data_IF_879703193238
#
_entry.id   IF_879703193238
#
_cell.length_a   1.000
_cell.length_b   1.000
_cell.length_c   1.000
_cell.angle_alpha   90.00
_cell.angle_beta   90.00
_cell.angle_gamma   90.00
#
_symmetry.space_group_name_H-M   'P 1'
#
loop_
_entity.id
_entity.type
_entity.pdbx_description
1 polymer ?
#
# COMPACT_ATOMS: atom_id res chain seq x y z
N UNK A 1 -10.94 11.01 -36.14
CA UNK A 1 -10.41 9.73 -35.64
C UNK A 1 -11.79 9.93 -34.37
N UNK A 2 -12.11 7.97 -34.55
CA UNK A 2 -13.05 7.74 -33.29
C UNK A 2 -12.19 7.24 -32.23
N UNK A 3 -12.46 7.92 -31.25
CA UNK A 3 -12.60 7.72 -29.41
C UNK A 3 -11.83 6.12 -29.18
N UNK A 4 -10.67 5.80 -28.70
CA UNK A 4 -10.34 4.88 -28.43
C UNK A 4 -11.10 4.16 -27.22
N UNK A 5 -11.59 5.07 -26.46
CA UNK A 5 -12.36 4.44 -25.22
C UNK A 5 -13.34 4.99 -24.91
N UNK A 6 -14.53 4.96 -24.45
CA UNK A 6 -16.05 5.58 -24.30
C UNK A 6 -15.77 6.78 -23.09
N UNK A 7 -15.00 7.53 -23.35
CA UNK A 7 -14.82 8.64 -22.34
C UNK A 7 -14.47 9.83 -22.94
N UNK A 8 -14.62 10.91 -22.70
CA UNK A 8 -14.57 12.53 -23.14
C UNK A 8 -12.83 12.35 -23.27
N UNK A 9 -13.42 13.14 -25.14
CA UNK A 9 -11.91 13.49 -25.40
C UNK A 9 -10.98 14.16 -24.96
N UNK A 10 -11.33 15.29 -24.21
CA UNK A 10 -10.36 15.71 -23.14
C UNK A 10 -9.35 14.55 -22.04
N UNK A 11 -10.43 13.52 -21.31
CA UNK A 11 -9.72 12.74 -20.69
C UNK A 11 -8.78 11.84 -21.93
N UNK A 12 -9.64 11.51 -22.46
CA UNK A 12 -8.34 10.77 -23.75
C UNK A 12 -7.50 11.43 -23.63
N UNK A 13 -7.23 12.56 -24.44
CA UNK A 13 -6.15 13.36 -24.58
C UNK A 13 -5.58 13.57 -23.81
N UNK A 14 -6.03 14.14 -22.09
CA UNK A 14 -4.57 13.72 -20.97
C UNK A 14 -4.12 12.39 -20.84
N UNK A 15 -4.65 11.32 -20.91
CA UNK A 15 -4.05 10.40 -20.79
C UNK A 15 -3.14 9.49 -21.75
N UNK A 16 -3.11 10.26 -23.18
CA UNK A 16 -2.01 9.70 -23.79
C UNK A 16 -0.82 10.70 -24.06
N UNK A 17 -0.83 11.96 -23.24
CA UNK A 17 -0.18 12.73 -22.69
C UNK A 17 0.78 12.26 -21.78
N UNK A 18 -0.11 11.79 -21.04
CA UNK A 18 0.66 11.38 -19.63
C UNK A 18 1.74 9.94 -20.05
N UNK A 19 1.28 8.89 -21.47
CA UNK A 19 1.48 8.03 -21.28
C UNK A 19 2.81 8.24 -21.93
N UNK A 20 2.96 9.39 -22.94
CA UNK A 20 4.19 10.01 -23.84
C UNK A 20 4.96 10.44 -22.52
N UNK A 21 4.98 11.55 -21.46
CA UNK A 21 5.60 12.01 -21.12
C UNK A 21 6.22 11.03 -20.10
N UNK A 22 5.76 9.98 -19.62
CA UNK A 22 5.92 8.60 -19.07
C UNK A 22 6.73 7.78 -19.81
N UNK A 23 7.28 8.00 -21.37
CA UNK A 23 7.98 6.82 -23.13
C UNK A 23 7.10 5.25 -22.37
N UNK A 24 5.84 5.16 -21.72
CA UNK A 24 4.74 3.90 -21.89
C UNK A 24 4.43 3.99 -23.50
N UNK A 25 4.33 2.85 -24.62
CA UNK A 25 4.62 2.74 -25.75
C UNK A 25 3.14 1.75 -25.59
N UNK A 26 2.43 1.60 -26.92
CA UNK A 26 1.05 0.72 -26.85
C UNK A 26 1.84 -1.13 -26.92
N UNK A 27 3.02 -1.04 -27.76
CA UNK A 27 3.41 -1.92 -27.98
C UNK A 27 3.69 -3.05 -26.62
N UNK A 28 4.47 -2.59 -25.92
CA UNK A 28 4.74 -2.78 -24.60
C UNK A 28 4.15 -2.99 -23.60
N UNK A 29 2.74 -3.28 -23.42
CA UNK A 29 1.42 -3.48 -22.82
C UNK A 29 0.67 -4.91 -23.42
N UNK A 30 0.78 -5.48 -22.02
CA UNK A 30 -0.12 -6.95 -22.41
C UNK A 30 -1.25 -6.39 -22.12
N UNK A 31 -2.12 -6.56 -22.85
CA UNK A 31 -3.63 -6.66 -22.08
C UNK A 31 -4.42 -8.06 -21.95
N UNK A 32 -5.11 -8.10 -21.17
CA UNK A 32 -5.69 -9.29 -21.06
C UNK A 32 -6.75 -9.20 -20.67
N UNK A 33 -8.33 -9.88 -20.35
CA UNK A 33 -9.59 -9.60 -19.93
C UNK A 33 -9.74 -11.12 -19.52
N UNK A 34 -10.17 -10.73 -18.10
CA UNK A 34 -10.74 -11.80 -17.08
C UNK A 34 -12.21 -11.90 -17.08
N UNK A 35 -13.14 -12.65 -16.23
CA UNK A 35 -14.23 -12.82 -16.13
C UNK A 35 -14.41 -13.21 -14.75
N UNK A 36 -15.08 -12.88 -13.76
CA UNK A 36 -15.30 -13.10 -12.54
C UNK A 36 -15.58 -14.88 -11.96
N UNK A 37 -15.13 -15.13 -11.18
CA UNK A 37 -15.81 -16.48 -10.86
C UNK A 37 -16.18 -16.31 -9.25
N UNK A 38 -17.08 -17.41 -9.31
CA UNK A 38 -17.78 -17.77 -8.03
C UNK A 38 -19.20 -17.65 -7.99
N UNK A 39 -19.99 -17.61 -7.02
CA UNK A 39 -21.38 -17.53 -7.06
C UNK A 39 -21.85 -16.08 -7.08
N UNK A 40 -21.71 -15.41 -8.15
CA UNK A 40 -21.99 -13.72 -8.28
C UNK A 40 -23.05 -13.79 -9.23
N UNK A 41 -23.14 -12.44 -9.79
CA UNK A 41 -24.23 -12.75 -10.47
C UNK A 41 -23.82 -12.62 -12.08
N UNK A 42 -25.13 -13.09 -12.83
CA UNK A 42 -25.24 -13.86 -14.28
C UNK A 42 -24.41 -12.69 -14.76
N UNK A 43 -24.66 -11.62 -14.92
CA UNK A 43 -23.70 -10.63 -15.96
C UNK A 43 -22.37 -10.61 -15.72
N UNK A 44 -22.02 -10.77 -14.19
CA UNK A 44 -20.53 -10.50 -14.02
C UNK A 44 -19.25 -11.42 -14.79
N UNK A 45 -20.25 -12.98 -14.04
CA UNK A 45 -19.61 -14.48 -14.51
C UNK A 45 -19.65 -14.35 -16.39
N UNK A 46 -20.76 -13.82 -17.25
CA UNK A 46 -21.09 -14.26 -18.45
C UNK A 46 -19.82 -13.00 -18.72
N UNK A 47 -19.49 -12.18 -18.57
CA UNK A 47 -18.93 -10.84 -19.44
C UNK A 47 -17.43 -10.69 -19.00
N UNK A 48 -16.46 -10.73 -19.91
CA UNK A 48 -15.41 -10.84 -19.42
C UNK A 48 -14.66 -8.86 -19.62
N UNK A 49 -15.50 -8.40 -18.91
CA UNK A 49 -15.24 -6.88 -18.15
C UNK A 49 -13.85 -6.50 -17.47
N UNK A 50 -13.32 -7.40 -17.12
CA UNK A 50 -11.93 -7.29 -16.26
C UNK A 50 -11.13 -6.74 -17.27
N UNK A 51 -10.41 -6.21 -17.01
CA UNK A 51 -8.75 -5.84 -17.67
C UNK A 51 -8.14 -6.11 -17.03
N UNK A 52 -6.77 -6.77 -17.21
CA UNK A 52 -5.35 -7.06 -16.48
C UNK A 52 -4.69 -6.33 -17.53
N UNK A 53 -3.55 -5.46 -17.17
CA UNK A 53 -2.45 -4.56 -18.25
C UNK A 53 -1.55 -4.92 -17.20
N UNK A 54 -0.53 -5.39 -18.15
CA UNK A 54 0.87 -5.60 -17.48
C UNK A 54 1.49 -4.60 -18.60
N UNK A 55 2.98 -4.19 -17.75
CA UNK A 55 3.59 -3.15 -18.98
C UNK A 55 5.10 -4.11 -18.83
N UNK A 56 5.72 -4.79 -20.04
CA UNK A 56 6.45 -5.78 -19.94
C UNK A 56 8.40 -5.34 -19.57
N UNK A 57 8.24 -3.56 -19.60
CA UNK A 57 9.84 -3.22 -19.13
C UNK A 57 9.89 -3.10 -18.17
N UNK A 58 8.70 -2.58 -16.90
CA UNK A 58 8.67 -2.31 -15.52
C UNK A 58 8.55 -3.67 -14.73
N UNK A 59 7.28 -4.55 -15.63
CA UNK A 59 7.16 -5.60 -15.00
C UNK A 59 5.97 -5.10 -13.93
N UNK A 60 5.45 -4.35 -14.22
CA UNK A 60 4.08 -3.37 -12.92
C UNK A 60 2.87 -4.41 -13.98
N UNK A 61 2.17 -5.02 -13.62
CA UNK A 61 0.57 -5.19 -13.41
C UNK A 61 -0.29 -4.58 -13.11
N UNK A 62 -1.54 -4.32 -13.15
CA UNK A 62 -2.76 -3.56 -13.61
C UNK A 62 -4.12 -4.46 -12.97
N UNK A 63 -4.44 -4.76 -12.72
CA UNK A 63 -6.16 -5.23 -12.45
C UNK A 63 -7.29 -4.48 -12.63
N UNK A 64 -8.00 -4.23 -13.24
CA UNK A 64 -9.27 -2.98 -12.97
C UNK A 64 -10.54 -3.93 -13.50
N UNK A 65 -11.67 -3.63 -12.14
CA UNK A 65 -12.93 -4.27 -12.62
C UNK A 65 -13.78 -3.66 -12.13
N UNK A 66 -13.40 -2.03 -12.41
CA UNK A 66 -14.20 -1.13 -11.21
C UNK A 66 -15.44 -0.41 -11.96
N UNK A 67 -15.50 -0.79 -13.41
CA UNK A 67 -16.63 -0.45 -14.42
C UNK A 67 -17.21 -1.55 -14.53
N UNK A 68 -18.80 -1.59 -15.35
CA UNK A 68 -19.48 -2.66 -16.08
C UNK A 68 -19.30 -2.59 -17.18
N UNK A 69 -18.37 -1.78 -18.31
CA UNK A 69 -18.00 -2.06 -19.54
C UNK A 69 -16.51 -2.15 -19.44
N UNK A 70 -16.12 -2.75 -20.73
CA UNK A 70 -14.59 -3.10 -20.63
C UNK A 70 -13.59 -2.25 -21.19
N UNK A 71 -14.52 -0.86 -22.16
CA UNK A 71 -13.63 -0.28 -22.82
C UNK A 71 -13.22 1.58 -21.24
N UNK A 72 -14.39 1.34 -20.57
CA UNK A 72 -14.23 1.91 -19.35
C UNK A 72 -13.00 1.57 -18.19
N UNK A 73 -12.79 0.27 -18.30
CA UNK A 73 -11.72 -0.10 -17.20
C UNK A 73 -10.47 -0.31 -18.07
N UNK A 74 -10.56 -0.40 -19.43
CA UNK A 74 -9.30 -0.53 -20.19
C UNK A 74 -8.56 1.40 -20.13
N UNK A 75 -9.44 2.49 -20.35
CA UNK A 75 -9.19 3.69 -19.69
C UNK A 75 -8.57 3.82 -18.19
N UNK A 76 -9.12 3.18 -17.46
CA UNK A 76 -9.07 3.18 -16.03
C UNK A 76 -7.79 2.55 -15.88
N UNK A 77 -7.57 1.16 -16.10
CA UNK A 77 -6.25 0.89 -16.02
C UNK A 77 -5.06 1.33 -16.44
N UNK A 78 -5.27 1.90 -17.59
CA UNK A 78 -3.92 2.58 -18.03
C UNK A 78 -3.84 4.10 -17.14
N UNK A 79 -4.51 4.57 -16.80
CA UNK A 79 -4.61 5.55 -16.09
C UNK A 79 -3.93 5.49 -14.37
N UNK A 80 -4.67 4.28 -14.61
CA UNK A 80 -3.64 3.90 -12.75
C UNK A 80 -2.41 3.18 -13.07
N UNK A 81 -1.62 2.77 -14.18
CA UNK A 81 -0.84 1.89 -14.41
C UNK A 81 0.08 3.40 -14.91
N UNK A 82 -0.22 4.36 -14.98
CA UNK A 82 0.74 5.65 -15.54
C UNK A 82 1.17 6.41 -13.92
N UNK A 83 0.00 6.40 -13.02
CA UNK A 83 0.10 6.52 -11.67
C UNK A 83 1.09 5.42 -11.19
N UNK A 84 0.97 4.39 -10.92
CA UNK A 84 2.46 3.13 -10.45
C UNK A 84 3.29 3.44 -11.09
N UNK A 85 3.79 3.82 -12.22
CA UNK A 85 4.72 4.30 -12.87
C UNK A 85 5.13 5.70 -12.81
N UNK A 86 4.55 6.60 -12.51
CA UNK A 86 5.19 7.93 -11.94
C UNK A 86 5.86 7.00 -10.24
N UNK A 87 5.00 6.96 -9.24
CA UNK A 87 5.68 6.60 -8.07
C UNK A 87 6.72 5.88 -8.36
N UNK A 88 6.84 4.88 -9.29
CA UNK A 88 7.95 3.74 -9.60
C UNK A 88 9.41 4.63 -9.48
N UNK A 89 8.96 5.70 -10.67
CA UNK A 89 10.14 6.26 -10.99
C UNK A 89 10.40 7.39 -9.60
N UNK A 90 9.73 8.12 -8.92
CA UNK A 90 9.81 8.87 -8.00
C UNK A 90 10.46 8.02 -6.69
N UNK A 91 10.26 7.22 -6.59
CA UNK A 91 11.09 5.99 -5.69
C UNK A 91 12.26 6.16 -5.67
N UNK A 92 12.73 5.27 -7.57
CA UNK A 92 13.62 4.97 -7.70
C UNK A 92 14.52 6.72 -7.54
N UNK A 93 14.03 8.19 -7.67
CA UNK A 93 15.06 9.28 -7.78
C UNK A 93 14.94 9.35 -5.95
N UNK A 94 14.52 8.78 -5.00
CA UNK A 94 14.68 8.96 -4.28
C UNK A 94 13.45 9.75 -3.39
N UNK A 95 13.10 10.68 -4.28
CA UNK A 95 11.80 11.69 -4.25
C UNK A 95 10.55 10.84 -3.46
N UNK A 96 10.45 11.53 -1.90
CA UNK A 96 9.65 11.32 -1.34
C UNK A 96 8.55 11.91 -0.86
N UNK A 97 7.19 11.79 -0.97
CA UNK A 97 6.57 12.96 -1.05
C UNK A 97 5.90 13.47 0.86
N UNK A 98 5.91 14.65 0.48
CA UNK A 98 5.90 15.22 2.71
C UNK A 98 4.95 14.50 3.22
N UNK A 99 3.87 14.01 2.86
CA UNK A 99 2.91 12.74 3.01
C UNK A 99 3.71 11.29 3.72
N UNK A 100 4.75 11.18 2.93
CA UNK A 100 5.02 10.18 2.70
C UNK A 100 6.57 10.05 4.33
N UNK A 101 7.13 11.29 4.00
CA UNK A 101 7.93 11.78 5.23
C UNK A 101 7.09 11.49 6.55
N UNK A 102 6.02 12.45 6.33
CA UNK A 102 5.36 12.04 7.78
C UNK A 102 4.86 11.12 8.48
N UNK A 103 4.34 10.32 7.52
CA UNK A 103 3.90 8.83 7.70
C UNK A 103 4.97 8.02 8.32
N UNK A 104 6.31 8.41 7.64
CA UNK A 104 7.48 7.15 8.12
C UNK A 104 7.75 8.21 9.37
N UNK A 105 7.91 9.48 9.83
CA UNK A 105 7.96 9.99 11.29
C UNK A 105 7.35 9.92 12.40
N UNK A 106 5.87 9.43 11.69
CA UNK A 106 4.80 9.40 12.98
C UNK A 106 5.00 7.35 12.92
N UNK A 107 5.41 7.06 12.07
CA UNK A 107 5.18 5.07 12.72
C UNK A 107 6.96 5.28 13.56
N UNK A 108 8.08 5.95 13.00
CA UNK A 108 8.96 5.92 14.19
C UNK A 108 8.91 6.54 15.33
N UNK A 109 7.97 7.03 15.62
CA UNK A 109 8.02 7.84 16.61
C UNK A 109 6.63 6.87 17.44
N UNK A 110 5.91 6.28 17.20
CA UNK A 110 5.05 5.59 17.64
C UNK A 110 5.68 4.14 17.96
N UNK A 111 6.81 3.80 17.42
CA UNK A 111 7.84 2.78 17.33
C UNK A 111 8.83 2.38 18.58
N UNK A 112 9.15 4.27 18.83
CA UNK A 112 10.06 4.80 19.51
C UNK A 112 9.37 4.45 21.28
N UNK A 113 7.79 4.84 21.14
CA UNK A 113 7.21 5.28 22.71
C UNK A 113 6.44 3.87 23.10
N UNK A 114 6.55 2.57 22.02
CA UNK A 114 6.33 1.32 22.17
C UNK A 114 7.82 1.02 22.85
N UNK A 115 8.93 1.23 22.31
CA UNK A 115 9.86 0.53 22.93
C UNK A 115 10.24 0.77 24.27
N UNK A 116 9.90 2.55 24.73
CA UNK A 116 9.91 2.97 26.03
C UNK A 116 9.51 2.50 27.22
N UNK A 117 7.86 2.33 26.71
CA UNK A 117 6.92 1.65 27.67
C UNK A 117 7.18 0.43 27.80
N UNK A 118 7.38 -0.67 27.52
CA UNK A 118 8.01 -1.77 27.37
C UNK A 118 9.02 -1.98 28.47
N UNK A 119 10.02 -1.05 27.70
CA UNK A 119 11.52 -0.82 28.53
C UNK A 119 11.28 -0.59 30.08
N UNK A 120 10.35 0.41 30.67
CA UNK A 120 9.89 0.86 31.65
C UNK A 120 9.20 -0.06 32.09
N UNK A 121 8.44 -0.29 31.66
CA UNK A 121 7.84 -1.97 32.48
C UNK A 121 8.70 -2.93 33.01
N UNK A 122 9.56 -3.03 32.30
CA UNK A 122 10.81 -4.08 32.30
C UNK A 122 11.29 -3.31 34.11
N UNK A 123 11.68 -2.10 33.70
CA UNK A 123 12.40 -1.75 34.93
C UNK A 123 12.00 -1.56 36.16
N UNK A 124 10.55 -1.02 36.19
CA UNK A 124 9.50 -0.90 37.16
C UNK A 124 9.19 -2.56 37.61
N UNK A 125 8.97 -3.57 37.34
CA UNK A 125 9.08 -4.96 37.28
C UNK A 125 10.14 -5.44 38.03
N UNK A 126 11.65 -5.00 37.68
CA UNK A 126 12.88 -5.36 38.15
C UNK A 126 12.81 -4.94 39.30
N UNK A 127 12.35 -3.26 39.84
CA UNK A 127 12.51 -2.99 40.96
C UNK A 127 11.67 -3.74 41.96
N UNK A 128 10.11 -3.64 41.60
CA UNK A 128 9.58 -4.13 42.75
C UNK A 128 10.05 -5.30 42.84
N UNK A 129 10.60 -6.60 42.19
CA UNK A 129 10.96 -7.64 43.06
C UNK A 129 12.17 -7.51 43.87
N UNK A 130 13.30 -6.39 43.09
CA UNK A 130 14.48 -6.20 44.25
C UNK A 130 13.89 -5.69 45.72
N UNK A 131 13.03 -4.65 45.69
CA UNK A 131 12.06 -4.18 46.84
C UNK A 131 11.77 -5.16 48.24
N UNK A 132 10.99 -6.24 47.21
CA UNK A 132 10.30 -7.24 48.14
C UNK A 132 11.08 -8.14 48.69
N UNK A 133 12.06 -8.36 48.27
CA UNK A 133 13.57 -9.36 48.48
C UNK A 133 14.61 -8.89 49.87
N UNK A 134 14.27 -7.15 49.44
CA UNK A 134 15.16 -6.67 50.84
C UNK A 134 14.27 -6.34 52.06
N UNK A 135 12.76 -6.30 51.71
CA UNK A 135 11.68 -6.09 52.62
C UNK A 135 11.91 -7.63 53.19
N UNK A 136 11.94 -8.61 52.86
CA UNK A 136 11.57 -10.20 53.51
C UNK A 136 12.95 -10.42 54.27
N UNK A 137 14.19 -9.72 53.88
CA UNK A 137 15.18 -9.91 54.32
C UNK A 137 15.57 -9.08 55.60
N UNK A 138 14.88 -7.80 56.17
CA UNK A 138 14.56 -7.01 57.07
C UNK A 138 13.69 -8.08 57.78
N UNK A 139 12.71 -8.31 57.60
CA UNK A 139 11.36 -9.17 58.29
C UNK A 139 12.69 -10.54 59.18
N UNK A 140 12.87 -11.38 58.70
CA UNK A 140 13.97 -12.00 59.12
C UNK A 140 14.90 -11.91 59.83
N UNK A 141 15.79 -10.79 59.72
CA UNK A 141 16.18 -10.07 60.47
C UNK A 141 16.09 -9.72 62.35
N UNK A 142 14.35 -8.86 62.14
CA UNK A 142 13.82 -8.54 63.17
C UNK A 142 13.34 -9.76 64.11
N UNK A 143 13.24 -10.95 63.11
CA UNK A 143 12.65 -12.18 64.07
C UNK A 143 13.61 -12.72 64.79
N UNK A 144 15.15 -12.71 63.85
CA UNK A 144 16.19 -13.30 64.99
C UNK A 144 16.86 -12.46 65.71
N UNK A 145 16.26 -11.04 66.53
CA UNK A 145 16.97 -10.44 67.36
C UNK A 145 15.75 -10.17 68.69
N UNK A 146 14.54 -11.11 68.83
CA UNK A 146 13.40 -11.28 69.71
C UNK A 146 13.67 -12.71 70.83
#
# INVERSE_FOLDING_TARGET
MASRFPVSVEKESKLLELMEVLQIKETELEESFTRSGGKGGQNVNKVSTAVHLKHKPTGIEVKCSLYRTQGLNRYKARAILCEKIQDFNRKNLGILSEDQKKSIRNKQKDSKRKKEKYSRKNQNFSTVSLEEDENLKVELKEVENE
#
